data_IF_049161717443
#
_entry.id   IF_049161717443
#
_cell.length_a   1.000
_cell.length_b   1.000
_cell.length_c   1.000
_cell.angle_alpha   90.00
_cell.angle_beta   90.00
_cell.angle_gamma   90.00
#
_symmetry.space_group_name_H-M   'P 1'
#
loop_
_entity.id
_entity.type
_entity.pdbx_description
1 polymer ?
#
# COMPACT_ATOMS: atom_id res chain seq x y z
N UNK A 1 -1.77 19.53 -13.99
CA UNK A 1 -2.69 20.36 -13.05
C UNK A 1 -2.40 21.70 -13.61
N UNK A 2 -2.72 22.68 -14.09
CA UNK A 2 -2.89 23.49 -14.73
C UNK A 2 -2.16 24.86 -13.70
N UNK A 3 -2.77 24.79 -12.57
CA UNK A 3 -2.72 25.78 -11.56
C UNK A 3 -1.47 25.43 -10.52
N UNK A 4 -0.64 24.52 -10.46
CA UNK A 4 0.20 24.26 -9.51
C UNK A 4 1.01 24.78 -9.33
N UNK A 5 1.73 25.82 -10.23
CA UNK A 5 2.72 26.98 -9.94
C UNK A 5 2.26 27.49 -9.09
N UNK A 6 0.73 28.08 -8.60
CA UNK A 6 0.40 28.80 -7.49
C UNK A 6 0.21 28.41 -6.34
N UNK A 7 0.10 27.49 -5.96
CA UNK A 7 0.03 27.05 -4.64
C UNK A 7 1.38 25.95 -3.70
N UNK A 8 2.57 26.26 -4.96
CA UNK A 8 3.18 25.17 -4.10
C UNK A 8 4.48 26.38 -3.53
N UNK A 9 5.15 26.06 -2.57
CA UNK A 9 5.79 27.45 -1.94
C UNK A 9 7.30 27.50 -2.58
N UNK A 10 7.81 26.50 -3.23
CA UNK A 10 8.66 26.37 -4.51
C UNK A 10 8.18 26.25 -5.86
N UNK A 11 7.98 26.65 -6.41
CA UNK A 11 7.72 26.59 -7.89
C UNK A 11 8.50 26.08 -8.97
N UNK A 12 10.12 26.41 -8.77
CA UNK A 12 11.05 25.81 -9.30
C UNK A 12 11.16 24.36 -9.57
N UNK A 13 10.89 23.39 -8.26
CA UNK A 13 10.17 22.32 -8.41
C UNK A 13 9.77 21.35 -9.44
N UNK A 14 9.14 22.41 -10.09
CA UNK A 14 8.07 22.30 -11.50
C UNK A 14 8.71 22.35 -12.68
N UNK A 15 9.87 23.01 -12.75
CA UNK A 15 10.77 23.41 -13.66
C UNK A 15 12.08 22.33 -14.05
N UNK A 16 12.05 21.42 -15.40
CA UNK A 16 12.81 20.62 -15.50
C UNK A 16 13.80 20.96 -15.65
N UNK A 17 14.89 20.80 -14.34
CA UNK A 17 16.51 20.72 -15.22
C UNK A 17 17.19 20.09 -16.20
N UNK A 18 18.10 20.33 -16.98
CA UNK A 18 18.64 19.74 -17.95
C UNK A 18 19.34 18.09 -17.82
N UNK A 19 19.02 17.70 -16.69
CA UNK A 19 19.73 16.89 -16.19
C UNK A 19 19.17 15.95 -15.04
N UNK A 20 17.58 16.45 -14.97
CA UNK A 20 16.82 15.62 -14.10
C UNK A 20 16.79 14.07 -14.41
N UNK A 21 16.81 12.96 -14.05
CA UNK A 21 16.38 11.98 -14.51
C UNK A 21 14.76 11.85 -14.06
N UNK A 22 14.04 11.54 -15.35
CA UNK A 22 12.64 11.40 -14.90
C UNK A 22 12.04 10.41 -13.95
N UNK A 23 12.34 9.58 -13.57
CA UNK A 23 12.32 8.57 -12.73
C UNK A 23 12.36 9.43 -10.92
N UNK A 24 12.81 10.63 -11.16
CA UNK A 24 12.81 11.20 -10.21
C UNK A 24 12.29 12.49 -10.12
N UNK A 25 11.42 12.63 -10.73
CA UNK A 25 10.77 13.96 -10.84
C UNK A 25 9.71 13.80 -10.29
N UNK A 26 9.27 14.82 -9.25
CA UNK A 26 8.03 14.66 -8.26
C UNK A 26 6.41 14.41 -9.15
N UNK A 27 5.44 13.41 -9.29
CA UNK A 27 4.61 13.49 -9.37
C UNK A 27 3.36 14.21 -8.21
N UNK A 28 3.04 15.21 -8.84
CA UNK A 28 2.18 15.67 -7.52
C UNK A 28 0.76 15.04 -8.02
N UNK A 29 -0.46 14.97 -6.99
CA UNK A 29 -1.68 14.20 -7.28
C UNK A 29 -2.72 15.27 -6.24
N UNK A 30 -3.46 15.41 -6.76
CA UNK A 30 -4.47 16.04 -5.86
C UNK A 30 -5.01 15.75 -4.11
N UNK A 31 -4.42 14.09 -4.15
CA UNK A 31 -4.34 13.98 -2.59
C UNK A 31 -3.11 14.13 -1.82
N UNK A 32 -1.95 15.15 -2.82
CA UNK A 32 -0.81 15.55 -1.73
C UNK A 32 -0.68 17.17 -1.59
N UNK A 33 -2.45 17.34 -1.76
CA UNK A 33 -2.70 19.18 -1.85
C UNK A 33 -2.87 18.83 -0.67
N UNK A 34 -2.77 19.94 0.72
CA UNK A 34 -3.52 19.76 1.54
C UNK A 34 -4.96 20.65 2.09
N UNK A 35 -5.22 21.46 1.23
CA UNK A 35 -6.11 22.17 1.40
C UNK A 35 -7.31 22.46 0.35
N UNK A 36 -8.80 21.92 0.62
CA UNK A 36 -9.84 21.81 -0.93
C UNK A 36 -9.66 23.01 -1.57
N UNK A 37 -9.46 24.08 -1.20
CA UNK A 37 -9.20 25.11 -1.65
C UNK A 37 -7.89 25.33 -2.81
N UNK A 38 -7.20 24.99 -2.67
CA UNK A 38 -5.54 24.76 -3.06
C UNK A 38 -6.50 23.58 -4.04
N UNK A 39 -6.88 22.83 -3.75
CA UNK A 39 -7.84 21.74 -4.97
C UNK A 39 -8.27 22.39 -6.03
N UNK A 40 -9.30 23.35 -5.28
CA UNK A 40 -10.14 23.99 -6.52
C UNK A 40 -9.49 24.65 -7.70
N UNK A 41 -8.65 25.56 -7.13
CA UNK A 41 -7.97 26.48 -7.79
C UNK A 41 -6.80 25.70 -8.59
N UNK A 42 -6.68 24.58 -8.33
CA UNK A 42 -5.36 23.66 -9.42
C UNK A 42 -5.94 22.66 -9.93
N UNK A 43 -6.70 21.53 -9.47
CA UNK A 43 -7.00 20.73 -10.43
C UNK A 43 -8.55 21.24 -10.96
N UNK A 44 -8.71 20.40 -11.98
CA UNK A 44 -9.57 20.45 -12.77
C UNK A 44 -10.79 19.84 -12.53
N UNK A 45 -12.03 20.43 -12.60
CA UNK A 45 -13.38 20.10 -11.68
C UNK A 45 -13.65 18.71 -12.08
N UNK A 46 -14.04 17.58 -11.17
CA UNK A 46 -14.02 16.31 -10.90
C UNK A 46 -12.88 15.57 -10.94
N UNK A 47 -11.99 15.94 -10.68
CA UNK A 47 -10.42 15.31 -10.67
C UNK A 47 -10.36 14.62 -9.69
N UNK A 48 -10.42 14.98 -8.35
CA UNK A 48 -10.36 14.90 -7.56
C UNK A 48 -11.36 13.49 -6.24
N UNK A 49 -12.77 13.59 -7.77
CA UNK A 49 -13.45 12.88 -7.09
C UNK A 49 -13.12 11.01 -8.10
N UNK A 50 -12.18 11.60 -9.13
CA UNK A 50 -11.92 10.23 -10.03
C UNK A 50 -10.74 9.53 -9.48
N UNK A 51 -9.93 10.51 -8.86
CA UNK A 51 -9.06 10.04 -7.95
C UNK A 51 -9.41 9.57 -6.51
N UNK A 52 -10.69 9.90 -6.14
CA UNK A 52 -11.04 9.36 -4.97
C UNK A 52 -11.02 8.04 -5.39
N UNK A 53 -11.88 7.23 -6.44
CA UNK A 53 -12.74 6.38 -6.78
C UNK A 53 -11.76 5.09 -7.21
N UNK A 54 -10.29 5.79 -7.84
CA UNK A 54 -9.22 5.08 -8.04
C UNK A 54 -8.65 4.82 -7.09
N UNK A 55 -8.40 5.36 -5.99
CA UNK A 55 -7.66 5.02 -4.76
C UNK A 55 -8.46 4.40 -3.75
N UNK A 56 -10.14 3.98 -3.91
CA UNK A 56 -10.63 3.39 -2.97
C UNK A 56 -11.16 1.86 -3.51
N UNK A 57 -10.63 1.97 -5.14
CA UNK A 57 -10.43 0.67 -5.66
C UNK A 57 -9.05 -0.02 -5.66
N UNK A 58 -8.12 1.07 -5.81
CA UNK A 58 -6.81 0.57 -5.36
C UNK A 58 -6.39 0.15 -4.31
N UNK A 59 -6.99 0.84 -3.07
CA UNK A 59 -7.46 -0.35 -1.81
C UNK A 59 -7.55 -1.41 -1.38
N UNK A 60 -9.24 -1.60 -2.31
CA UNK A 60 -9.43 -2.48 -2.01
C UNK A 60 -8.61 -3.97 -2.92
N UNK A 61 -8.06 -3.60 -4.16
CA UNK A 61 -7.52 -4.62 -4.98
C UNK A 61 -5.77 -5.25 -3.97
N UNK A 62 -5.13 -3.87 -3.14
CA UNK A 62 -4.23 -4.40 -2.81
C UNK A 62 -4.22 -5.22 -1.32
N UNK A 63 -5.77 -4.61 -0.85
CA UNK A 63 -6.37 -5.81 0.19
C UNK A 63 -5.97 -7.49 0.00
N UNK A 64 -6.52 -7.33 -1.24
CA UNK A 64 -6.88 -8.88 -1.83
C UNK A 64 -5.74 -9.09 -2.28
N UNK A 65 -4.71 -8.36 -2.51
CA UNK A 65 -3.52 -8.90 -3.15
C UNK A 65 -3.02 -9.51 -1.63
N UNK A 66 -3.08 -8.94 -0.67
CA UNK A 66 -2.26 -9.19 0.63
C UNK A 66 -2.60 -10.28 1.16
N UNK A 67 -3.89 -10.37 1.08
CA UNK A 67 -4.72 -11.17 1.57
C UNK A 67 -4.58 -13.01 1.09
N UNK A 68 -4.07 -13.08 -0.42
CA UNK A 68 -3.29 -13.68 -1.37
C UNK A 68 -2.34 -14.15 -0.74
N UNK A 69 -0.90 -12.76 -1.15
CA UNK A 69 0.30 -13.28 -0.70
C UNK A 69 0.26 -13.58 0.87
N UNK A 70 -0.34 -13.39 1.89
CA UNK A 70 -0.40 -14.20 3.14
C UNK A 70 -0.52 -15.85 3.52
N UNK A 71 -1.80 -16.32 2.05
CA UNK A 71 -2.21 -17.31 2.38
C UNK A 71 -1.06 -18.06 1.23
N UNK A 72 -0.53 -17.73 0.65
CA UNK A 72 0.53 -18.01 0.01
C UNK A 72 1.67 -18.60 0.62
N UNK A 73 2.20 -17.37 1.61
CA UNK A 73 3.24 -17.75 2.51
C UNK A 73 3.08 -18.98 3.52
N UNK A 74 1.57 -18.99 3.98
CA UNK A 74 1.02 -19.88 5.06
C UNK A 74 1.10 -21.43 4.56
N UNK A 75 0.67 -21.49 3.03
CA UNK A 75 0.79 -22.96 2.27
C UNK A 75 2.39 -23.08 1.82
N UNK A 76 2.91 -22.08 1.41
CA UNK A 76 4.49 -22.03 1.31
C UNK A 76 5.14 -22.74 2.67
N UNK A 77 4.75 -22.19 3.64
CA UNK A 77 5.49 -22.63 5.10
C UNK A 77 5.45 -24.58 5.61
N UNK A 78 3.48 -24.68 5.05
CA UNK A 78 3.34 -26.24 5.10
C UNK A 78 4.42 -27.29 4.51
N UNK A 79 3.93 -26.67 2.91
CA UNK A 79 4.76 -27.11 1.81
C UNK A 79 6.36 -27.36 2.25
N UNK A 80 7.07 -26.72 3.14
CA UNK A 80 8.74 -26.46 2.64
C UNK A 80 8.68 -27.63 4.56
N UNK A 81 7.91 -27.79 5.37
CA UNK A 81 8.02 -28.28 6.19
C UNK A 81 7.92 -29.82 5.78
N UNK A 82 7.06 -29.85 4.94
CA UNK A 82 6.66 -31.49 3.88
C UNK A 82 7.52 -31.86 3.41
N UNK A 83 8.26 -31.07 2.22
CA UNK A 83 8.85 -31.23 1.64
C UNK A 83 10.44 -31.12 1.38
N UNK A 84 11.12 -30.20 2.18
CA UNK A 84 12.21 -29.76 1.77
C UNK A 84 12.88 -30.78 3.30
N UNK A 85 14.24 -31.38 1.74
CA UNK A 85 15.28 -31.96 2.77
C UNK A 85 16.68 -31.74 2.26
N UNK A 86 17.41 -31.53 2.62
CA UNK A 86 18.87 -31.09 1.71
C UNK A 86 19.28 -29.63 2.17
N UNK A 87 20.05 -29.38 1.64
CA UNK A 87 21.14 -27.72 1.45
C UNK A 87 20.57 -27.02 -0.04
N UNK A 88 20.61 -27.53 -0.62
CA UNK A 88 19.79 -26.83 -2.22
C UNK A 88 18.07 -26.43 -1.86
N UNK A 89 17.75 -27.89 -1.48
CA UNK A 89 16.08 -27.25 -1.53
C UNK A 89 15.58 -26.56 -0.67
N UNK A 90 16.83 -26.40 0.68
CA UNK A 90 16.19 -25.06 1.89
C UNK A 90 16.78 -23.81 1.92
N UNK A 91 17.86 -23.67 0.64
CA UNK A 91 18.18 -22.11 0.01
C UNK A 91 17.20 -21.96 -0.73
N UNK A 92 16.48 -22.41 -2.26
CA UNK A 92 15.20 -22.89 -2.89
C UNK A 92 14.14 -22.06 -2.24
N UNK A 93 13.96 -22.87 -1.13
CA UNK A 93 12.70 -22.72 -0.21
C UNK A 93 12.90 -21.27 0.45
N UNK A 94 13.83 -20.72 1.19
CA UNK A 94 14.16 -19.50 1.72
C UNK A 94 13.72 -18.46 0.78
N UNK A 95 14.84 -18.35 -0.57
CA UNK A 95 14.56 -17.50 -1.51
C UNK A 95 13.17 -17.42 -1.87
N UNK A 96 12.30 -18.44 -1.88
CA UNK A 96 10.88 -17.96 -2.56
C UNK A 96 10.56 -17.53 -1.76
N UNK A 97 10.40 -18.06 0.19
CA UNK A 97 9.56 -17.39 1.03
C UNK A 97 10.39 -15.88 0.98
N UNK A 98 11.30 -15.42 1.04
CA UNK A 98 11.74 -14.00 0.70
C UNK A 98 10.93 -12.81 -0.30
N UNK A 99 10.64 -13.99 -1.64
CA UNK A 99 9.85 -13.09 -2.22
C UNK A 99 8.88 -12.98 -2.40
N UNK A 100 7.95 -13.62 -1.94
CA UNK A 100 6.86 -13.60 -1.14
C UNK A 100 6.61 -12.67 0.03
N UNK A 101 7.61 -12.89 1.19
CA UNK A 101 7.54 -11.19 2.21
C UNK A 101 7.67 -9.85 1.17
N UNK A 102 8.52 -9.95 0.50
CA UNK A 102 8.87 -8.93 -0.44
C UNK A 102 7.38 -8.57 -0.77
N UNK A 103 6.71 -9.21 -1.44
CA UNK A 103 5.29 -8.60 -2.19
C UNK A 103 3.94 -8.43 -0.83
N UNK A 104 4.64 -9.33 0.22
CA UNK A 104 3.40 -8.65 1.40
C UNK A 104 3.67 -7.42 1.54
N UNK A 105 4.68 -7.04 2.01
CA UNK A 105 5.23 -5.35 2.48
C UNK A 105 4.54 -4.61 1.51
N UNK A 106 5.24 -5.05 -0.24
CA UNK A 106 4.98 -3.74 -0.91
C UNK A 106 3.08 -3.95 -1.19
N UNK A 107 2.45 -5.04 -0.97
CA UNK A 107 1.26 -5.16 -1.09
C UNK A 107 0.11 -4.26 0.22
N UNK A 108 1.04 -4.18 1.11
CA UNK A 108 1.00 -3.60 2.65
C UNK A 108 1.34 -1.91 2.49
N UNK A 109 2.55 -1.61 1.83
CA UNK A 109 2.69 -0.19 1.58
C UNK A 109 2.00 0.27 0.71
N UNK A 110 1.24 -0.45 -0.52
CA UNK A 110 0.34 0.14 -1.46
C UNK A 110 -1.14 0.49 -0.95
N UNK A 111 -1.04 -0.39 0.14
CA UNK A 111 -2.55 -0.23 0.89
C UNK A 111 -2.54 1.12 1.76
N UNK A 112 -1.45 1.12 2.69
CA UNK A 112 -1.45 2.54 3.53
C UNK A 112 -1.62 3.36 2.62
N UNK A 113 -0.30 3.68 1.76
CA UNK A 113 -0.44 4.76 0.86
C UNK A 113 -1.76 5.11 -0.01
N UNK A 114 -2.44 3.87 -0.59
CA UNK A 114 -4.11 4.58 -1.20
C UNK A 114 -4.68 5.32 -0.12
N UNK A 115 -4.82 4.30 1.62
CA UNK A 115 -6.15 4.56 2.30
C UNK A 115 -5.58 6.09 2.67
N UNK A 116 -4.71 6.53 3.00
CA UNK A 116 -4.11 7.51 3.66
C UNK A 116 -4.46 8.21 1.89
N UNK A 117 -4.49 8.54 0.66
CA UNK A 117 -4.32 9.28 -0.24
C UNK A 117 -5.93 9.42 -0.36
N UNK A 118 -6.86 8.37 -0.46
CA UNK A 118 -8.44 8.59 0.37
C UNK A 118 -8.69 9.47 1.42
N UNK A 119 -8.21 8.86 2.24
CA UNK A 119 -8.26 10.08 3.55
C UNK A 119 -7.98 11.54 3.10
N UNK A 120 -7.21 11.67 2.97
CA UNK A 120 -6.78 13.33 2.28
C UNK A 120 -7.93 13.68 1.44
N UNK A 121 -8.26 13.27 0.67
CA UNK A 121 -9.17 13.20 -0.62
C UNK A 121 -11.12 13.42 0.05
N UNK A 122 -11.29 12.63 1.07
CA UNK A 122 -12.64 12.16 1.27
C UNK A 122 -12.40 12.89 2.65
N UNK A 123 -11.69 12.64 3.33
CA UNK A 123 -11.97 12.50 4.91
C UNK A 123 -12.55 11.62 5.60
N UNK A 124 -12.93 11.91 6.99
CA UNK A 124 -13.36 10.68 7.42
C UNK A 124 -14.94 10.43 6.87
N UNK A 125 -15.41 9.42 6.67
CA UNK A 125 -16.54 8.78 6.13
C UNK A 125 -16.97 7.35 6.41
N UNK A 126 -18.01 6.52 6.03
CA UNK A 126 -18.56 5.55 6.33
C UNK A 126 -17.59 4.10 5.80
N UNK A 127 -16.80 4.63 4.72
CA UNK A 127 -15.89 4.05 3.65
C UNK A 127 -14.62 3.44 4.49
N UNK A 128 -14.55 4.28 5.44
CA UNK A 128 -13.54 3.39 7.16
C UNK A 128 -14.19 2.13 7.91
N UNK A 129 -15.02 1.91 7.66
CA UNK A 129 -15.62 0.31 8.17
C UNK A 129 -15.02 -0.43 7.45
N UNK A 130 -15.19 -0.44 6.02
CA UNK A 130 -14.86 -1.78 4.93
C UNK A 130 -13.26 -0.97 4.65
N UNK A 131 -12.75 -0.34 4.61
CA UNK A 131 -10.97 0.11 4.34
C UNK A 131 -10.37 0.57 5.79
N UNK A 132 -10.50 -0.09 6.72
CA UNK A 132 -9.80 -0.07 7.81
C UNK A 132 -8.62 -0.01 8.15
N UNK A 133 -7.71 0.70 9.04
CA UNK A 133 -6.32 1.54 9.12
C UNK A 133 -5.49 -0.54 9.26
N UNK A 134 -4.29 -0.53 8.59
CA UNK A 134 -4.00 -1.58 8.72
C UNK A 134 -2.62 -1.46 9.70
N UNK A 135 -2.55 -2.47 11.09
CA UNK A 135 -1.44 -2.12 12.04
C UNK A 135 -0.23 -3.25 11.46
N UNK A 136 1.00 -3.35 11.56
CA UNK A 136 1.83 -4.47 11.38
C UNK A 136 1.43 -5.63 11.91
N UNK A 137 0.57 -5.83 13.27
CA UNK A 137 0.41 -7.04 13.91
C UNK A 137 -1.19 -6.99 12.57
N UNK A 138 -1.71 -6.88 12.00
CA UNK A 138 -3.05 -7.21 11.17
C UNK A 138 -2.22 -8.22 10.29
N UNK A 139 -0.86 -7.89 9.66
CA UNK A 139 -0.08 -8.51 8.49
C UNK A 139 0.24 -10.36 8.78
N UNK A 140 -0.55 -11.07 9.64
CA UNK A 140 -0.63 -12.13 10.37
C UNK A 140 -1.42 -13.48 8.59
N UNK A 141 -0.06 -14.72 8.84
CA UNK A 141 -1.22 -15.58 8.15
C UNK A 141 -2.40 -16.42 8.81
N UNK A 142 -3.22 -16.34 8.18
CA UNK A 142 -4.53 -16.97 8.63
C UNK A 142 -4.55 -18.20 9.49
N UNK A 143 -4.15 -18.97 9.67
CA UNK A 143 -3.81 -19.65 11.09
C UNK A 143 -2.77 -19.15 12.47
N UNK A 144 -2.12 -18.45 12.32
CA UNK A 144 -0.95 -17.83 12.87
C UNK A 144 -1.77 -16.91 14.20
N UNK A 145 -3.04 -16.23 13.42
CA UNK A 145 -3.74 -15.67 14.89
C UNK A 145 -4.65 -16.87 15.99
N UNK A 146 -5.02 -17.79 15.24
CA UNK A 146 -5.32 -19.21 16.43
C UNK A 146 -4.53 -19.33 16.99
N UNK A 147 -3.14 -19.89 16.60
CA UNK A 147 -1.87 -20.27 17.51
C UNK A 147 -1.54 -19.09 18.34
N UNK A 148 -1.18 -18.04 18.06
CA UNK A 148 -0.82 -17.15 18.78
C UNK A 148 -1.58 -16.75 20.04
N UNK A 149 -2.90 -17.19 19.75
CA UNK A 149 -3.94 -16.76 21.12
C UNK A 149 -4.22 -17.77 21.62
N UNK A 150 -3.91 -18.89 21.26
CA UNK A 150 -4.04 -20.11 21.90
C UNK A 150 -2.51 -20.54 23.06
N UNK A 151 -1.66 -19.91 22.64
CA UNK A 151 -0.22 -19.81 22.94
C UNK A 151 -0.40 -18.91 24.08
N UNK A 152 -0.97 -18.01 24.13
CA UNK A 152 -0.86 -16.83 24.91
C UNK A 152 -1.89 -17.70 26.37
N UNK A 153 -3.01 -18.45 25.92
CA UNK A 153 -4.19 -18.91 26.64
C UNK A 153 -3.45 -19.61 27.47
N UNK A 154 -2.11 -20.07 27.55
CA UNK A 154 -1.24 -21.36 28.02
C UNK A 154 -0.54 -20.68 28.92
N UNK A 155 -0.39 -19.95 29.15
CA UNK A 155 0.89 -18.77 29.30
C UNK A 155 -0.24 -18.25 30.90
#
# INVERSE_FOLDING_TARGET
MPGLRTVLPDPTVLDDAPHIRAEVVRLYFPSDLQTGTERDRTCVKGLTTVEARIRQALASDNLHDLRRHLLTRTYLNKWRVKNVSGQRTSTRARSLQHSIDIKVQDAKTRYRRSRKALFSLRGTGPWETFLKELNDDDVRGLNERLMTDLEKAQR
#
